data_IF_416611658160
#
_entry.id   IF_416611658160
#
_cell.length_a   1.000
_cell.length_b   1.000
_cell.length_c   1.000
_cell.angle_alpha   90.00
_cell.angle_beta   90.00
_cell.angle_gamma   90.00
#
_symmetry.space_group_name_H-M   'P 1'
#
loop_
_entity.id
_entity.type
_entity.pdbx_description
1 polymer ?
#
# COMPACT_ATOMS: atom_id res chain seq x y z
N UNK A 1 6.33 19.68 -13.18
CA UNK A 1 5.68 21.03 -12.97
C UNK A 1 4.66 20.32 -11.91
N UNK A 2 5.29 20.91 -10.45
CA UNK A 2 4.50 20.59 -9.02
C UNK A 2 3.24 20.91 -9.14
N UNK A 3 1.95 20.02 -9.10
CA UNK A 3 0.83 20.90 -8.99
C UNK A 3 0.34 21.58 -7.68
N UNK A 4 0.01 22.87 -7.40
CA UNK A 4 -0.75 23.34 -6.87
C UNK A 4 -1.52 22.63 -5.43
N UNK A 5 -1.82 21.42 -5.41
CA UNK A 5 -1.93 20.36 -4.44
C UNK A 5 -0.49 20.16 -3.64
N UNK A 6 0.45 20.10 -4.55
CA UNK A 6 2.06 19.26 -3.90
C UNK A 6 2.41 20.66 -3.26
N UNK A 7 1.75 21.81 -3.11
CA UNK A 7 2.20 23.27 -2.22
C UNK A 7 1.81 23.46 -0.98
N UNK A 8 0.11 22.85 -0.62
CA UNK A 8 -0.35 22.89 0.47
C UNK A 8 0.84 22.23 1.02
N UNK A 9 1.19 22.95 2.54
CA UNK A 9 1.39 22.26 3.91
C UNK A 9 0.83 21.28 4.28
N UNK A 10 1.29 20.25 4.12
CA UNK A 10 0.02 19.04 4.14
C UNK A 10 0.86 18.51 5.39
N UNK A 11 0.58 18.58 7.28
CA UNK A 11 0.71 18.36 7.90
C UNK A 11 1.18 16.66 8.18
N UNK A 12 2.52 17.04 8.83
CA UNK A 12 2.93 15.71 9.61
C UNK A 12 1.75 14.30 9.52
N UNK A 13 0.54 15.20 10.43
CA UNK A 13 -0.46 14.10 10.49
C UNK A 13 -1.08 13.94 9.30
N UNK A 14 -1.74 14.78 8.60
CA UNK A 14 -2.30 14.36 7.40
C UNK A 14 -1.51 13.28 6.83
N UNK A 15 -0.16 12.71 6.68
CA UNK A 15 0.80 12.16 5.77
C UNK A 15 0.98 10.98 6.40
N UNK A 16 0.50 10.84 7.88
CA UNK A 16 0.92 9.44 8.97
C UNK A 16 -0.80 9.20 8.57
N UNK A 17 -1.58 9.81 8.60
CA UNK A 17 -3.17 9.09 8.35
C UNK A 17 -3.04 8.77 7.20
N UNK A 18 -3.13 9.16 5.87
CA UNK A 18 -2.76 8.91 4.85
C UNK A 18 -2.04 7.74 4.76
N UNK A 19 -0.81 7.33 4.73
CA UNK A 19 0.08 6.55 5.00
C UNK A 19 -0.50 5.12 5.63
N UNK A 20 -1.37 5.34 6.76
CA UNK A 20 -1.67 4.33 7.64
C UNK A 20 -3.37 3.70 6.71
N UNK A 21 -4.05 4.93 6.06
CA UNK A 21 -4.99 4.24 5.02
C UNK A 21 -4.24 3.58 3.96
N UNK A 22 -3.34 3.97 3.37
CA UNK A 22 -2.63 2.99 2.01
C UNK A 22 -1.85 1.52 2.72
N UNK A 23 -1.60 1.56 4.03
CA UNK A 23 -1.18 0.13 4.50
C UNK A 23 -2.70 -0.56 5.20
N UNK A 24 -3.62 -0.15 5.05
CA UNK A 24 -4.79 -0.74 5.67
C UNK A 24 -5.57 -1.03 4.02
N UNK A 25 -5.24 -0.44 3.06
CA UNK A 25 -6.20 -0.99 2.15
C UNK A 25 -5.25 -1.85 1.18
N UNK A 26 -3.33 -1.71 1.36
CA UNK A 26 -2.86 -2.56 0.78
C UNK A 26 -3.20 -4.13 1.32
N UNK A 27 -3.32 -4.30 2.74
CA UNK A 27 -3.76 -5.52 3.75
C UNK A 27 -4.87 -6.17 3.04
N UNK A 28 -6.18 -5.07 2.75
CA UNK A 28 -7.61 -5.50 2.39
C UNK A 28 -7.29 -6.23 1.11
N UNK A 29 -6.69 -5.35 0.25
CA UNK A 29 -6.22 -6.20 -1.07
C UNK A 29 -5.50 -7.48 -1.65
N UNK A 30 -4.71 -7.44 -0.52
CA UNK A 30 -4.09 -8.86 -0.31
C UNK A 30 -5.05 -9.38 0.53
N UNK A 31 -5.85 -9.39 1.13
CA UNK A 31 -6.46 -10.83 1.68
C UNK A 31 -7.82 -10.67 0.40
N UNK A 32 -7.91 -9.58 -0.12
CA UNK A 32 -8.95 -10.23 -0.89
C UNK A 32 -8.20 -10.91 -2.32
N UNK A 33 -6.63 -10.75 -2.60
CA UNK A 33 -6.40 -11.60 -3.76
C UNK A 33 -5.75 -13.07 -2.96
N UNK A 34 -5.94 -13.29 -1.73
CA UNK A 34 -5.64 -14.52 -0.87
C UNK A 34 -7.19 -15.61 -1.14
N UNK A 35 -8.41 -14.71 -1.31
CA UNK A 35 -9.63 -15.48 -1.23
C UNK A 35 -9.66 -15.44 -2.36
N UNK A 36 -9.24 -14.67 -3.41
CA UNK A 36 -9.62 -15.37 -5.11
C UNK A 36 -9.09 -16.45 -5.55
N UNK A 37 -7.50 -16.75 -4.87
CA UNK A 37 -7.05 -17.87 -5.19
C UNK A 37 -7.73 -18.62 -4.58
N UNK A 38 -8.28 -19.07 -3.25
CA UNK A 38 -8.71 -20.17 -2.92
C UNK A 38 -10.28 -20.02 -3.72
N UNK A 39 -10.44 -19.47 -4.58
CA UNK A 39 -12.06 -19.11 -5.33
C UNK A 39 -11.40 -20.26 -6.57
N UNK A 40 -10.78 -19.63 -7.08
CA UNK A 40 -9.96 -20.22 -8.13
C UNK A 40 -9.07 -21.62 -7.94
N UNK A 41 -8.96 -21.85 -7.13
CA UNK A 41 -8.21 -23.33 -6.98
C UNK A 41 -9.49 -24.24 -6.88
N UNK A 42 -10.43 -23.63 -6.33
CA UNK A 42 -11.89 -24.76 -5.95
C UNK A 42 -12.75 -24.51 -7.28
N UNK A 43 -12.66 -23.97 -8.53
CA UNK A 43 -13.16 -23.97 -9.97
C UNK A 43 -12.24 -24.79 -10.67
N UNK A 44 -10.93 -24.58 -10.57
CA UNK A 44 -10.73 -25.71 -10.84
C UNK A 44 -10.33 -27.10 -10.68
N UNK A 45 -10.48 -27.33 -9.49
CA UNK A 45 -10.92 -29.11 -9.76
C UNK A 45 -12.68 -28.97 -9.55
N UNK A 46 -13.40 -27.98 -9.35
CA UNK A 46 -14.58 -28.56 -10.21
C UNK A 46 -14.12 -28.99 -11.53
N UNK A 47 -13.87 -27.87 -12.15
CA UNK A 47 -13.51 -27.74 -13.46
C UNK A 47 -12.98 -29.32 -14.14
N UNK A 48 -11.96 -30.00 -13.50
CA UNK A 48 -11.41 -31.09 -13.38
C UNK A 48 -12.53 -32.41 -13.04
N UNK A 49 -13.21 -32.01 -12.61
CA UNK A 49 -14.46 -33.10 -12.14
C UNK A 49 -15.92 -32.76 -12.93
N UNK A 50 -15.94 -32.11 -13.35
CA UNK A 50 -17.00 -32.00 -14.29
C UNK A 50 -16.43 -32.49 -15.71
N UNK A 51 -15.54 -32.51 -16.21
CA UNK A 51 -15.19 -32.51 -17.58
C UNK A 51 -15.12 -34.02 -18.08
N UNK A 52 -15.51 -34.86 -17.52
CA UNK A 52 -15.90 -36.24 -17.96
C UNK A 52 -17.25 -36.09 -18.17
N UNK A 53 -18.60 -35.39 -17.30
CA UNK A 53 -19.68 -35.60 -17.81
C UNK A 53 -20.33 -34.49 -18.72
N UNK A 54 -20.18 -33.28 -18.24
CA UNK A 54 -20.08 -31.96 -18.66
C UNK A 54 -18.84 -30.96 -19.70
N UNK A 55 -17.99 -31.17 -20.76
CA UNK A 55 -16.94 -30.75 -21.20
C UNK A 55 -16.95 -29.24 -21.39
N UNK A 56 -18.38 -29.19 -21.88
CA UNK A 56 -18.59 -27.71 -22.02
C UNK A 56 -19.39 -26.87 -20.51
N UNK A 57 -19.37 -27.40 -19.62
CA UNK A 57 -19.60 -26.86 -18.27
C UNK A 57 -18.12 -26.50 -17.41
N UNK A 58 -16.84 -27.78 -17.33
CA UNK A 58 -15.91 -27.46 -16.91
C UNK A 58 -14.76 -26.15 -17.59
N UNK A 59 -15.04 -25.97 -18.84
CA UNK A 59 -14.20 -25.08 -19.91
C UNK A 59 -14.86 -23.88 -19.64
N UNK A 60 -16.06 -23.58 -18.92
CA UNK A 60 -16.64 -22.13 -18.10
C UNK A 60 -16.21 -22.02 -16.88
N UNK A 61 -16.35 -22.88 -16.28
CA UNK A 61 -15.38 -22.92 -14.65
C UNK A 61 -13.58 -22.52 -14.74
N UNK A 62 -13.27 -23.07 -16.11
CA UNK A 62 -11.97 -22.96 -16.68
C UNK A 62 -11.65 -22.07 -16.75
N UNK A 63 -12.42 -20.89 -17.50
CA UNK A 63 -12.22 -19.83 -17.96
C UNK A 63 -12.30 -18.72 -16.73
N UNK A 64 -13.75 -19.21 -15.98
CA UNK A 64 -13.99 -17.90 -14.70
C UNK A 64 -12.56 -18.44 -13.84
N UNK A 65 -11.74 -19.53 -13.63
CA UNK A 65 -10.85 -19.23 -12.64
C UNK A 65 -9.77 -18.60 -13.37
N UNK A 66 -8.99 -18.73 -14.62
CA UNK A 66 -8.48 -17.95 -15.35
C UNK A 66 -8.45 -16.55 -15.16
N UNK A 67 -10.09 -15.77 -15.35
CA UNK A 67 -10.30 -14.83 -14.87
C UNK A 67 -9.90 -14.27 -13.70
N UNK A 68 -10.42 -15.03 -12.61
CA UNK A 68 -10.25 -14.69 -11.26
C UNK A 68 -8.58 -15.00 -11.08
N UNK A 69 -7.51 -15.41 -11.68
CA UNK A 69 -6.65 -15.55 -11.22
C UNK A 69 -5.81 -14.14 -11.78
N UNK A 70 -6.13 -13.71 -13.30
CA UNK A 70 -5.82 -12.41 -13.25
C UNK A 70 -6.36 -11.14 -12.93
N UNK A 71 -7.73 -10.95 -12.25
CA UNK A 71 -8.07 -10.63 -10.85
C UNK A 71 -7.07 -10.20 -9.58
N UNK A 72 -7.27 -11.51 -9.07
CA UNK A 72 -6.13 -12.02 -7.87
C UNK A 72 -4.56 -11.28 -8.45
N UNK A 73 -3.70 -11.27 -9.44
CA UNK A 73 -2.62 -10.84 -9.54
C UNK A 73 -2.27 -8.68 -9.68
N UNK A 74 -3.71 -8.84 -10.13
CA UNK A 74 -4.29 -7.40 -10.28
C UNK A 74 -3.97 -7.20 -8.63
N UNK A 75 -5.22 -7.34 -7.96
CA UNK A 75 -5.43 -7.01 -6.57
C UNK A 75 -4.26 -6.83 -5.95
N UNK A 76 -2.94 -8.08 -6.32
CA UNK A 76 -1.63 -8.14 -5.30
C UNK A 76 -0.67 -6.89 -6.18
N UNK A 77 -0.63 -6.64 -6.95
CA UNK A 77 0.02 -5.81 -7.83
C UNK A 77 -0.54 -4.54 -7.17
N UNK A 78 -1.96 -3.65 -6.93
CA UNK A 78 -2.07 -2.97 -6.38
C UNK A 78 -1.62 -2.80 -4.76
N UNK A 79 -1.99 -3.62 -4.22
CA UNK A 79 -1.42 -3.86 -2.80
C UNK A 79 0.03 -3.51 -2.64
N UNK A 80 0.47 -4.08 -3.27
CA UNK A 80 2.25 -3.46 -3.35
C UNK A 80 2.44 -2.67 -3.65
N UNK A 81 1.59 -1.82 -4.42
CA UNK A 81 1.90 -0.44 -5.42
C UNK A 81 1.32 0.51 -3.78
N UNK A 82 0.26 0.11 -3.46
CA UNK A 82 -0.17 1.46 -2.20
C UNK A 82 0.95 1.44 -0.40
N UNK A 83 1.82 -0.16 -0.44
CA UNK A 83 2.68 0.08 0.02
C UNK A 83 3.75 0.36 -0.19
N UNK A 84 3.96 0.58 -1.29
CA UNK A 84 5.11 1.46 -1.94
C UNK A 84 5.15 2.81 -1.68
N UNK A 85 3.75 3.68 -1.55
CA UNK A 85 3.36 5.00 -1.58
C UNK A 85 3.68 5.19 -0.14
N UNK A 86 2.88 4.39 0.78
CA UNK A 86 2.95 4.61 2.38
C UNK A 86 4.67 4.67 2.78
N UNK A 87 5.07 3.97 1.96
CA UNK A 87 6.42 3.66 2.60
C UNK A 87 7.32 5.08 2.28
N UNK A 88 7.16 5.89 1.00
CA UNK A 88 7.56 7.38 0.52
C UNK A 88 7.12 8.03 1.31
N UNK A 89 5.71 7.66 1.85
CA UNK A 89 5.37 9.20 2.84
C UNK A 89 6.19 8.78 4.19
N UNK A 90 6.17 7.70 4.77
CA UNK A 90 7.16 7.41 5.72
C UNK A 90 8.40 7.74 5.73
N UNK A 91 9.07 7.85 4.60
CA UNK A 91 10.13 8.29 4.37
C UNK A 91 10.32 9.71 4.21
N UNK A 92 9.41 10.26 3.72
CA UNK A 92 9.54 12.09 3.89
C UNK A 92 9.30 12.28 5.32
N UNK A 93 7.98 11.75 6.03
CA UNK A 93 7.58 12.35 7.46
C UNK A 93 9.31 12.09 8.22
N UNK A 94 10.13 10.45 7.85
CA UNK A 94 11.07 10.96 9.00
C UNK A 94 12.58 11.78 8.18
N UNK A 95 12.22 12.63 7.39
CA UNK A 95 13.33 13.36 6.49
C UNK A 95 13.16 14.81 7.43
N UNK A 96 11.67 15.03 7.53
CA UNK A 96 11.15 15.96 8.21
C UNK A 96 11.63 16.25 9.27
N UNK A 97 11.40 14.92 10.55
CA UNK A 97 11.69 14.74 11.79
C UNK A 97 13.25 15.51 12.05
N UNK A 98 14.04 14.66 11.06
CA UNK A 98 15.18 14.72 11.22
C UNK A 98 15.76 16.18 11.06
N UNK A 99 15.20 17.44 9.94
CA UNK A 99 15.49 18.57 9.71
C UNK A 99 14.87 19.08 11.23
N UNK A 100 13.94 18.94 11.62
CA UNK A 100 13.22 19.66 13.03
C UNK A 100 13.72 19.62 14.18
N UNK A 101 14.68 18.02 14.12
CA UNK A 101 15.77 18.32 15.24
C UNK A 101 17.35 18.46 14.90
N UNK A 102 17.67 18.88 13.89
CA UNK A 102 18.79 19.92 14.01
C UNK A 102 18.14 21.26 14.02
N UNK A 103 17.15 21.53 13.81
CA UNK A 103 16.93 23.38 13.24
C UNK A 103 17.19 23.89 15.05
N UNK A 104 16.16 22.25 16.26
CA UNK A 104 15.97 22.66 17.82
C UNK A 104 17.52 22.98 18.15
N UNK A 105 18.44 21.82 17.83
CA UNK A 105 19.89 21.57 17.91
C UNK A 105 20.50 23.11 17.84
N UNK A 106 20.49 23.61 17.18
CA UNK A 106 21.49 24.91 16.68
C UNK A 106 20.67 25.99 17.74
N UNK A 107 19.27 25.81 18.05
CA UNK A 107 18.20 27.16 18.83
C UNK A 107 19.03 26.54 20.36
N UNK A 108 19.25 25.15 20.76
CA UNK A 108 19.75 24.96 22.10
C UNK A 108 21.40 25.69 22.33
N UNK A 109 22.37 25.47 21.35
CA UNK A 109 23.47 25.81 21.31
C UNK A 109 23.58 27.55 21.12
N UNK A 110 22.69 28.21 20.31
CA UNK A 110 22.21 29.57 20.85
C UNK A 110 22.30 30.31 22.21
N UNK A 111 20.94 29.62 22.83
CA UNK A 111 20.45 29.61 24.08
C UNK A 111 21.54 29.17 24.94
N UNK A 112 22.31 28.39 24.95
CA UNK A 112 23.50 28.04 25.51
C UNK A 112 24.81 29.26 25.57
N UNK A 113 24.83 29.47 24.19
CA UNK A 113 26.00 30.74 24.26
C UNK A 113 25.65 32.05 24.57
N UNK A 114 23.91 32.15 24.37
CA UNK A 114 23.58 33.85 25.42
C UNK A 114 23.69 33.31 26.68
N UNK A 115 23.39 32.26 27.28
CA UNK A 115 23.49 32.37 28.71
C UNK A 115 25.00 32.20 28.99
N UNK A 116 25.91 31.42 28.66
CA UNK A 116 27.01 31.89 29.17
C UNK A 116 27.85 32.91 28.94
N UNK A 117 27.04 34.39 28.50
CA UNK A 117 27.60 35.68 28.69
C UNK A 117 27.26 36.55 29.35
N UNK A 118 26.87 35.79 30.20
CA UNK A 118 26.12 36.68 32.03
C UNK A 118 27.36 36.41 32.89
#
# INVERSE_FOLDING_TARGET
MFSEKDLVERSIEDMQAEASELLAEAERLKEEHEAMLQKEMLLRNQSVEARPVDPAGAERLWQEAEELNDSARESLRLSMEKRLRAADLQHRIKIHDQIESMDRSDEVWRDAAKAGRR
#
